data_IF_483714005913
#
_entry.id   IF_483714005913
#
_cell.length_a   1.000
_cell.length_b   1.000
_cell.length_c   1.000
_cell.angle_alpha   90.00
_cell.angle_beta   90.00
_cell.angle_gamma   90.00
#
_symmetry.space_group_name_H-M   'P 1'
#
loop_
_entity.id
_entity.type
_entity.pdbx_description
1 polymer ?
#
# COMPACT_ATOMS: atom_id res chain seq x y z
N UNK A 1 -11.73 -10.83 30.99
CA UNK A 1 -13.09 -10.10 30.15
C UNK A 1 -13.24 -10.43 28.88
N UNK A 2 -13.30 -11.44 27.97
CA UNK A 2 -13.54 -11.63 26.65
C UNK A 2 -14.25 -11.05 25.78
N UNK A 3 -13.59 -9.62 25.00
CA UNK A 3 -14.64 -9.10 24.13
C UNK A 3 -15.09 -9.75 22.71
N UNK A 4 -16.94 -9.96 23.01
CA UNK A 4 -17.19 -9.68 22.21
C UNK A 4 -17.33 -8.47 21.34
N UNK A 5 -16.46 -8.37 20.47
CA UNK A 5 -16.85 -8.09 18.80
C UNK A 5 -18.07 -7.69 18.72
N UNK A 6 -18.90 -7.25 19.16
CA UNK A 6 -20.17 -6.99 18.50
C UNK A 6 -20.49 -6.82 16.41
N UNK A 7 -21.08 -7.28 16.18
CA UNK A 7 -21.01 -7.45 14.49
C UNK A 7 -21.60 -6.17 13.84
N UNK A 8 -22.58 -5.91 15.24
CA UNK A 8 -22.72 -4.16 14.79
C UNK A 8 -21.75 -3.02 15.02
N UNK A 9 -21.10 -3.59 15.98
CA UNK A 9 -20.02 -2.52 15.49
C UNK A 9 -19.11 -2.52 13.72
N UNK A 10 -18.88 -3.58 13.35
CA UNK A 10 -18.29 -4.01 12.46
C UNK A 10 -19.03 -3.18 11.21
N UNK A 11 -20.45 -3.54 11.09
CA UNK A 11 -21.25 -3.05 10.12
C UNK A 11 -20.79 -1.23 9.89
N UNK A 12 -21.32 -0.44 11.00
CA UNK A 12 -21.13 0.81 11.49
C UNK A 12 -19.91 0.74 10.82
N UNK A 13 -18.67 0.55 11.22
CA UNK A 13 -17.49 0.86 10.76
C UNK A 13 -16.97 0.58 9.12
N UNK A 14 -17.60 -0.21 8.53
CA UNK A 14 -17.76 -0.18 6.99
C UNK A 14 -18.85 0.64 6.38
N UNK A 15 -20.28 0.78 6.86
CA UNK A 15 -21.04 2.17 6.33
C UNK A 15 -20.09 3.53 6.89
N UNK A 16 -19.94 3.86 7.90
CA UNK A 16 -19.03 4.78 7.85
C UNK A 16 -18.07 5.11 7.16
N UNK A 17 -16.99 4.08 6.55
CA UNK A 17 -16.61 3.85 5.93
C UNK A 17 -16.80 4.18 4.39
N UNK A 18 -17.66 3.86 3.96
CA UNK A 18 -18.30 4.35 2.71
C UNK A 18 -18.42 5.58 2.48
N UNK A 19 -19.21 6.15 3.32
CA UNK A 19 -19.87 7.04 3.45
C UNK A 19 -18.73 8.62 3.57
N UNK A 20 -17.72 7.69 4.08
CA UNK A 20 -16.39 8.82 4.68
C UNK A 20 -15.77 8.78 2.91
N UNK A 21 -16.15 7.86 2.52
CA UNK A 21 -15.37 7.76 1.10
C UNK A 21 -16.23 8.17 0.12
N UNK A 22 -17.84 8.66 -0.05
CA UNK A 22 -18.35 9.10 -0.48
C UNK A 22 -18.34 10.44 -0.55
N UNK A 23 -17.94 10.78 0.89
CA UNK A 23 -17.72 12.55 1.03
C UNK A 23 -16.57 13.16 0.61
N UNK A 24 -15.14 11.91 0.74
CA UNK A 24 -13.64 12.79 0.30
C UNK A 24 -13.78 12.61 -1.07
N UNK A 25 -14.92 11.43 -2.00
CA UNK A 25 -14.83 11.37 -3.72
C UNK A 25 -15.58 12.84 -4.21
N UNK A 26 -16.76 13.21 -3.29
CA UNK A 26 -17.50 14.22 -4.04
C UNK A 26 -17.10 15.69 -3.44
N UNK A 27 -16.20 15.91 -2.66
CA UNK A 27 -15.18 16.88 -1.89
C UNK A 27 -14.01 17.20 -2.78
N UNK A 28 -13.88 16.14 -3.86
CA UNK A 28 -12.55 16.23 -4.63
C UNK A 28 -11.03 16.10 -3.73
N UNK A 29 -11.08 15.60 -2.70
CA UNK A 29 -10.01 15.24 -1.36
C UNK A 29 -9.24 14.10 -1.95
N UNK A 30 -9.72 13.50 -2.66
CA UNK A 30 -8.81 12.29 -3.32
C UNK A 30 -8.02 12.66 -4.65
N UNK A 31 -6.32 12.65 -4.31
CA UNK A 31 -5.80 13.25 -5.22
C UNK A 31 -5.03 12.18 -5.50
N UNK A 32 -4.50 12.06 -6.56
CA UNK A 32 -3.74 10.92 -7.39
C UNK A 32 -2.35 11.93 -8.18
N UNK A 33 -1.56 12.20 -7.08
CA UNK A 33 -0.22 12.81 -7.39
C UNK A 33 0.44 11.66 -8.40
N UNK A 34 1.21 12.44 -9.23
CA UNK A 34 2.41 11.66 -9.93
C UNK A 34 3.84 11.68 -9.53
N UNK A 35 3.84 11.96 -8.48
CA UNK A 35 5.52 12.26 -7.40
C UNK A 35 6.44 11.03 -7.86
N UNK A 36 6.09 10.30 -7.78
CA UNK A 36 6.84 8.94 -7.46
C UNK A 36 6.30 7.68 -8.38
N UNK A 37 5.11 8.38 -9.57
CA UNK A 37 4.49 7.09 -10.05
C UNK A 37 6.03 7.33 -11.52
N UNK A 38 6.27 5.95 -11.55
CA UNK A 38 7.50 5.90 -12.27
C UNK A 38 8.37 5.22 -11.61
N UNK A 39 8.52 5.70 -10.33
CA UNK A 39 9.45 5.37 -9.38
C UNK A 39 10.24 3.83 -9.47
N UNK A 40 11.03 3.04 -8.99
CA UNK A 40 11.73 1.78 -8.51
C UNK A 40 12.28 1.96 -6.79
N UNK A 41 11.32 0.70 -6.14
CA UNK A 41 11.41 0.94 -4.99
C UNK A 41 12.50 -0.84 -4.70
N UNK A 42 13.40 -0.77 -3.72
CA UNK A 42 14.40 -1.67 -3.73
C UNK A 42 13.86 -2.02 -2.29
N UNK A 43 13.29 -3.48 -2.09
CA UNK A 43 13.42 -4.30 -0.51
C UNK A 43 14.35 -4.25 0.26
N UNK A 44 14.74 -4.83 1.12
CA UNK A 44 15.59 -5.64 2.04
C UNK A 44 15.68 -7.02 1.54
N UNK A 45 14.88 -7.66 0.80
CA UNK A 45 15.42 -9.20 -0.01
C UNK A 45 15.61 -8.61 -1.25
N UNK A 46 16.45 -7.61 -1.74
CA UNK A 46 17.24 -7.12 -3.35
C UNK A 46 15.83 -7.51 -4.28
N UNK A 47 15.01 -7.08 -4.14
CA UNK A 47 13.70 -7.31 -5.04
C UNK A 47 13.38 -5.52 -5.41
N UNK A 48 12.56 -5.36 -6.32
CA UNK A 48 12.74 -4.06 -6.88
C UNK A 48 11.18 -4.00 -7.31
N UNK A 49 10.32 -3.28 -7.09
CA UNK A 49 9.27 -2.82 -7.70
C UNK A 49 8.90 -1.35 -8.02
N UNK A 50 8.02 -1.31 -9.42
CA UNK A 50 7.82 0.08 -9.37
C UNK A 50 6.56 0.23 -9.35
N UNK A 51 6.62 1.68 -8.89
CA UNK A 51 5.56 2.42 -8.39
C UNK A 51 4.59 2.88 -9.72
N UNK A 52 3.51 2.22 -9.56
CA UNK A 52 2.59 3.03 -11.23
C UNK A 52 1.34 4.21 -10.43
N UNK A 53 0.83 3.56 -9.37
CA UNK A 53 -0.11 4.66 -8.83
C UNK A 53 0.12 5.35 -7.13
N UNK A 54 -0.46 6.87 -7.24
CA UNK A 54 -0.39 7.13 -6.09
C UNK A 54 -1.74 7.43 -5.35
N UNK A 55 -1.85 8.20 -4.31
CA UNK A 55 -3.13 8.25 -4.09
C UNK A 55 -3.25 8.74 -2.59
N UNK A 56 -3.56 10.15 -2.41
CA UNK A 56 -3.53 11.06 -1.54
C UNK A 56 -4.64 11.37 -0.67
N UNK A 57 -5.25 11.43 0.10
CA UNK A 57 -6.48 12.08 0.67
C UNK A 57 -5.74 13.68 1.79
N UNK A 58 -6.10 15.27 0.89
CA UNK A 58 -5.77 16.29 1.25
C UNK A 58 -6.27 16.08 2.72
N UNK A 59 -5.48 17.08 3.36
CA UNK A 59 -5.89 17.58 4.59
C UNK A 59 -6.19 16.45 5.60
N UNK A 60 -5.58 15.24 5.34
CA UNK A 60 -5.58 13.64 6.13
C UNK A 60 -4.75 14.16 7.63
N UNK A 61 -5.29 14.09 8.93
CA UNK A 61 -4.54 14.12 9.84
C UNK A 61 -2.76 13.72 9.74
N UNK A 62 -1.90 14.46 9.90
CA UNK A 62 -0.64 13.25 10.37
C UNK A 62 0.24 13.59 11.53
N UNK A 63 -0.85 14.37 12.68
CA UNK A 63 -0.10 14.29 13.60
C UNK A 63 0.41 13.30 14.87
N UNK A 64 0.06 12.28 14.41
CA UNK A 64 0.14 10.63 14.75
C UNK A 64 0.30 9.69 13.44
N UNK A 65 1.86 9.81 12.90
CA UNK A 65 2.19 9.02 11.18
C UNK A 65 2.53 7.73 12.02
N UNK A 66 1.69 6.90 10.99
CA UNK A 66 2.51 5.26 10.81
C UNK A 66 2.66 4.81 9.62
N UNK A 67 4.09 4.14 9.03
CA UNK A 67 3.58 3.48 7.78
C UNK A 67 3.10 2.21 7.83
N UNK A 68 2.25 1.76 7.01
CA UNK A 68 2.05 0.21 7.08
C UNK A 68 2.55 0.16 5.31
N UNK A 69 3.16 -1.19 5.84
CA UNK A 69 3.40 -2.20 4.23
C UNK A 69 2.99 -3.45 4.42
N UNK A 70 2.00 -3.45 3.84
CA UNK A 70 1.79 -4.99 2.99
C UNK A 70 1.79 -5.70 1.98
N UNK A 71 2.44 -7.17 2.12
CA UNK A 71 3.04 -7.52 1.22
C UNK A 71 2.23 -8.61 0.87
N UNK A 72 1.90 -9.65 0.01
CA UNK A 72 1.00 -11.15 -0.82
C UNK A 72 1.47 -11.10 -2.13
N UNK A 73 1.03 -12.34 -2.27
CA UNK A 73 1.18 -13.55 -3.56
C UNK A 73 -0.20 -13.70 -4.22
N UNK A 74 -1.00 -13.52 -5.50
CA UNK A 74 -1.91 -13.63 -6.06
C UNK A 74 -2.25 -14.91 -6.57
N UNK A 75 -3.00 -16.11 -6.12
CA UNK A 75 -2.98 -17.51 -6.19
C UNK A 75 -3.25 -17.58 -8.04
N UNK A 76 -3.74 -17.02 -8.52
CA UNK A 76 -4.42 -16.70 -10.42
C UNK A 76 -3.85 -15.78 -11.23
N UNK A 77 -2.52 -15.30 -11.01
CA UNK A 77 -2.59 -14.42 -11.83
C UNK A 77 -1.23 -14.78 -12.42
N UNK A 78 -1.41 -15.63 -13.63
CA UNK A 78 -0.79 -15.83 -14.97
C UNK A 78 -1.27 -15.37 -15.91
N UNK A 79 -0.65 -14.70 -16.78
CA UNK A 79 -0.56 -14.01 -17.56
C UNK A 79 -1.92 -12.84 -18.28
N UNK A 80 -3.19 -12.77 -17.52
CA UNK A 80 -4.62 -12.38 -18.08
C UNK A 80 -4.67 -11.17 -17.58
N UNK A 81 -4.28 -10.74 -16.15
CA UNK A 81 -4.52 -9.97 -15.50
C UNK A 81 -4.05 -8.30 -15.50
N UNK A 82 -3.13 -8.15 -16.10
CA UNK A 82 -2.62 -6.46 -16.23
C UNK A 82 -3.66 -5.52 -16.33
N UNK A 83 -4.84 -5.43 -16.73
CA UNK A 83 -6.13 -4.86 -17.46
C UNK A 83 -7.09 -4.85 -15.97
N UNK A 84 -6.68 -5.95 -15.55
CA UNK A 84 -7.90 -6.15 -14.40
C UNK A 84 -7.17 -5.63 -13.25
N UNK A 85 -5.94 -5.42 -13.26
CA UNK A 85 -5.19 -4.63 -11.59
C UNK A 85 -5.52 -3.48 -11.59
N UNK A 86 -5.91 -2.35 -13.27
CA UNK A 86 -6.02 -1.23 -13.12
C UNK A 86 -7.60 -0.46 -12.17
N UNK A 87 -8.55 -1.91 -12.53
CA UNK A 87 -9.91 -2.12 -11.75
C UNK A 87 -9.82 -2.30 -10.68
N UNK A 88 -9.13 -3.63 -10.64
CA UNK A 88 -8.91 -3.96 -8.76
C UNK A 88 -8.49 -3.18 -7.70
N UNK A 89 -7.68 -1.90 -8.52
CA UNK A 89 -7.39 -0.69 -8.29
C UNK A 89 -8.31 0.34 -7.55
N UNK A 90 -9.48 0.61 -8.60
CA UNK A 90 -10.19 1.47 -8.34
C UNK A 90 -11.45 0.80 -7.52
N UNK A 91 -11.37 -0.85 -7.45
CA UNK A 91 -12.48 -1.35 -6.22
C UNK A 91 -11.89 -1.60 -5.09
N UNK A 92 -10.74 -1.80 -5.11
CA UNK A 92 -10.05 -1.47 -3.40
C UNK A 92 -9.91 -0.10 -3.19
N UNK A 93 -10.49 0.81 -3.71
CA UNK A 93 -10.18 2.36 -3.42
C UNK A 93 -11.24 2.28 -2.22
N UNK A 94 -12.33 2.06 -2.40
CA UNK A 94 -13.18 2.31 -1.49
C UNK A 94 -12.60 1.29 -0.10
N UNK A 95 -12.50 0.43 -0.24
CA UNK A 95 -11.97 -0.37 0.93
C UNK A 95 -10.96 0.02 1.93
N UNK A 96 -10.00 1.54 1.64
CA UNK A 96 -9.01 1.50 2.40
C UNK A 96 -9.39 3.65 2.41
N UNK A 97 -9.78 4.03 1.72
CA UNK A 97 -10.06 5.57 1.66
C UNK A 97 -10.71 5.81 2.57
N UNK A 98 -12.38 5.27 3.03
CA UNK A 98 -13.08 5.12 4.26
C UNK A 98 -12.53 4.89 5.35
N UNK A 99 -11.55 4.36 6.30
CA UNK A 99 -11.06 3.90 6.80
C UNK A 99 -10.51 5.21 7.50
N UNK A 100 -10.68 5.17 8.62
CA UNK A 100 -10.33 6.17 9.78
C UNK A 100 -9.29 6.49 9.74
N UNK A 101 -8.20 7.63 9.44
CA UNK A 101 -6.76 7.41 9.40
C UNK A 101 -6.41 7.55 8.63
N UNK A 102 -6.79 7.29 6.95
CA UNK A 102 -6.16 6.69 5.97
C UNK A 102 -5.96 8.13 5.65
N UNK A 103 -3.81 8.40 5.17
CA UNK A 103 -3.68 9.41 4.70
C UNK A 103 -3.39 9.43 3.01
N UNK A 104 -2.24 8.12 3.11
CA UNK A 104 -1.63 7.91 1.27
C UNK A 104 -1.75 6.81 1.10
N UNK A 105 -1.57 6.02 -0.06
CA UNK A 105 -1.38 4.81 -0.51
C UNK A 105 -0.44 5.02 -2.27
N UNK A 106 0.61 3.87 -1.89
CA UNK A 106 1.56 4.19 -2.98
C UNK A 106 1.30 2.48 -3.37
N UNK A 107 1.11 2.50 -4.71
CA UNK A 107 0.59 1.28 -5.45
C UNK A 107 2.09 0.71 -6.02
N UNK A 108 2.33 -0.43 -5.73
CA UNK A 108 3.36 -1.20 -6.67
C UNK A 108 3.00 -1.90 -7.39
N UNK A 109 3.47 -2.37 -8.71
CA UNK A 109 3.80 -3.42 -9.17
C UNK A 109 4.14 -4.54 -8.40
N UNK A 110 4.15 -5.78 -9.11
CA UNK A 110 4.69 -6.98 -8.44
C UNK A 110 6.16 -6.44 -9.02
N UNK A 111 7.35 -7.32 -8.03
CA UNK A 111 8.22 -7.87 -8.04
C UNK A 111 8.80 -8.90 -8.57
N UNK A 112 10.04 -9.50 -9.28
CA UNK A 112 10.98 -10.19 -9.58
C UNK A 112 10.12 -11.74 -9.24
N UNK A 113 9.89 -11.93 -8.05
CA UNK A 113 9.08 -13.00 -7.05
C UNK A 113 7.45 -13.11 -7.48
N UNK A 114 7.25 -12.36 -7.91
CA UNK A 114 5.40 -11.88 -8.50
C UNK A 114 4.83 -11.76 -6.85
N UNK A 115 5.69 -10.73 -5.75
CA UNK A 115 5.08 -10.17 -4.92
C UNK A 115 4.47 -8.87 -4.98
N UNK A 116 3.42 -8.65 -4.60
CA UNK A 116 2.67 -7.20 -4.66
C UNK A 116 3.04 -6.47 -2.87
N UNK A 117 3.16 -5.41 -3.83
CA UNK A 117 3.36 -4.53 -1.90
C UNK A 117 2.53 -3.16 -2.15
N UNK A 118 1.87 -2.67 -1.14
CA UNK A 118 1.64 -1.53 -0.87
C UNK A 118 1.73 -0.68 0.30
N UNK A 119 2.22 0.52 -0.05
CA UNK A 119 2.64 1.33 1.06
C UNK A 119 1.81 2.53 1.51
N UNK A 120 1.42 2.22 2.69
CA UNK A 120 0.22 3.54 3.00
C UNK A 120 0.60 3.85 4.45
N UNK A 121 0.40 5.35 4.48
CA UNK A 121 0.17 6.32 5.32
C UNK A 121 -0.70 6.45 6.27
N UNK A 122 -0.88 5.76 7.33
CA UNK A 122 -1.76 6.44 8.33
C UNK A 122 -1.65 7.11 9.49
N UNK A 123 -2.97 7.71 10.03
CA UNK A 123 -2.96 8.83 11.29
C UNK A 123 -3.34 7.66 12.04
N UNK A 124 -2.21 7.50 13.02
CA UNK A 124 -2.27 6.17 14.15
C UNK A 124 -1.59 4.62 13.69
N UNK A 125 -0.90 4.36 14.92
CA UNK A 125 -0.44 3.01 14.58
C UNK A 125 -1.56 1.58 14.82
N UNK A 126 -1.98 2.21 15.85
CA UNK A 126 -3.10 1.22 16.03
C UNK A 126 -4.48 0.75 14.99
N UNK A 127 -4.44 2.63 14.40
CA UNK A 127 -5.81 1.95 13.11
C UNK A 127 -5.57 1.59 11.97
N UNK A 128 -3.97 1.69 11.50
CA UNK A 128 -3.15 0.78 10.39
C UNK A 128 -3.19 -0.31 10.57
N UNK A 129 -3.17 -0.70 11.97
CA UNK A 129 -2.67 -2.43 12.60
C UNK A 129 -4.82 -3.28 12.13
N UNK A 130 -5.17 -2.34 12.68
CA UNK A 130 -7.02 -2.94 12.62
C UNK A 130 -6.79 -2.82 11.13
N UNK A 131 -6.71 -2.00 9.84
CA UNK A 131 -7.16 -2.31 8.93
C UNK A 131 -6.20 -3.06 8.25
N UNK A 132 -5.01 -3.35 8.70
CA UNK A 132 -4.35 -4.31 7.86
C UNK A 132 -4.80 -5.50 7.92
N UNK A 133 -5.48 -5.92 9.66
CA UNK A 133 -5.73 -6.98 10.37
C UNK A 133 -7.29 -7.46 8.48
N UNK A 134 -7.92 -6.85 8.92
CA UNK A 134 -9.11 -6.45 8.31
C UNK A 134 -8.99 -7.25 6.78
N UNK A 135 -8.06 -6.10 5.91
CA UNK A 135 -7.32 -6.78 4.81
C UNK A 135 -6.98 -7.54 4.76
N UNK A 136 -5.91 -8.65 5.64
CA UNK A 136 -5.82 -9.70 5.49
C UNK A 136 -6.67 -10.83 5.50
N UNK A 137 -7.63 -10.78 6.01
CA UNK A 137 -9.00 -11.59 5.99
C UNK A 137 -9.72 -11.38 4.55
N UNK A 138 -9.71 -10.67 3.85
CA UNK A 138 -10.32 -10.23 2.54
C UNK A 138 -9.13 -10.95 1.25
N UNK A 139 -7.85 -10.83 1.59
CA UNK A 139 -6.89 -11.13 0.84
C UNK A 139 -6.59 -12.26 0.92
N UNK A 140 -6.89 -13.39 1.86
CA UNK A 140 -6.45 -14.20 2.18
C UNK A 140 -6.84 -15.51 1.57
N UNK A 141 -8.38 -15.64 0.96
CA UNK A 141 -8.76 -16.74 -0.03
C UNK A 141 -7.91 -16.38 -1.52
N UNK A 142 -7.61 -14.90 -1.45
CA UNK A 142 -7.22 -14.90 -3.11
C UNK A 142 -6.00 -15.00 -3.31
N UNK A 143 -4.74 -15.22 -2.07
CA UNK A 143 -3.43 -15.00 -2.40
C UNK A 143 -3.01 -16.55 -1.91
N UNK A 144 -2.07 -16.64 -2.26
CA UNK A 144 -1.38 -17.88 -2.22
C UNK A 144 -1.45 -17.77 -0.49
N UNK A 145 -1.66 -18.83 -0.26
CA UNK A 145 -1.50 -19.32 0.99
C UNK A 145 -0.22 -19.48 1.99
N UNK A 146 -0.82 -18.69 3.48
CA UNK A 146 0.63 -18.03 4.09
C UNK A 146 1.63 -16.61 3.28
N UNK A 147 0.98 -16.50 2.31
CA UNK A 147 2.19 -14.85 1.50
C UNK A 147 1.46 -14.16 1.70
N UNK A 148 0.09 -13.70 2.60
CA UNK A 148 -0.02 -12.47 3.36
C UNK A 148 0.49 -11.84 4.57
N UNK A 149 1.36 -10.97 4.10
CA UNK A 149 2.10 -10.26 5.15
C UNK A 149 1.78 -8.72 5.56
N UNK A 150 1.78 -8.65 6.70
CA UNK A 150 1.77 -6.71 6.93
C UNK A 150 2.95 -6.67 8.00
N UNK A 151 3.32 -4.88 7.94
CA UNK A 151 4.47 -4.36 8.92
C UNK A 151 3.85 -2.77 9.13
N UNK A 152 3.72 -2.81 10.45
CA UNK A 152 3.36 -1.43 11.35
C UNK A 152 4.11 -0.55 11.35
N UNK A 153 4.46 0.62 11.02
CA UNK A 153 5.93 1.53 11.55
C UNK A 153 5.20 2.89 12.23
N UNK A 154 5.31 2.93 13.57
CA UNK A 154 5.05 3.75 14.57
C UNK A 154 5.53 5.03 14.06
N UNK A 155 5.28 6.27 14.13
CA UNK A 155 6.50 7.34 14.19
C UNK A 155 6.75 8.14 12.53
N UNK A 156 6.95 6.99 11.24
CA UNK A 156 7.28 6.88 10.21
C UNK A 156 6.16 8.11 9.54
N UNK A 157 7.16 8.73 8.45
CA UNK A 157 6.44 9.36 7.48
C UNK A 157 6.38 8.21 6.33
N UNK A 158 5.80 8.49 5.07
CA UNK A 158 6.13 7.41 4.18
C UNK A 158 6.60 8.37 3.13
N UNK A 159 6.80 9.71 2.68
CA UNK A 159 7.63 10.18 1.95
C UNK A 159 8.87 9.97 2.62
N UNK A 160 9.54 10.55 3.41
CA UNK A 160 11.03 9.85 3.96
C UNK A 160 11.24 8.21 4.06
N UNK A 161 10.27 7.26 4.21
CA UNK A 161 10.39 6.71 4.06
C UNK A 161 10.72 5.33 2.77
N UNK A 162 10.10 6.31 1.86
CA UNK A 162 10.21 5.98 0.52
C UNK A 162 11.27 6.64 -0.15
N UNK A 163 11.69 7.84 0.04
CA UNK A 163 12.97 8.60 -0.01
C UNK A 163 13.90 7.74 0.19
N UNK A 164 14.42 7.07 1.21
CA UNK A 164 15.38 6.46 1.74
C UNK A 164 15.48 5.38 0.92
N UNK A 165 14.50 4.42 0.02
CA UNK A 165 14.80 3.19 -0.64
C UNK A 165 14.51 3.45 -2.04
N UNK A 166 14.33 4.65 -2.39
CA UNK A 166 14.34 5.08 -4.14
C UNK A 166 15.99 5.39 -3.91
N UNK A 167 16.74 6.07 -3.10
CA UNK A 167 18.17 6.66 -3.44
C UNK A 167 18.85 5.01 -2.79
N UNK A 168 18.48 4.13 -2.38
CA UNK A 168 19.38 2.58 -2.27
C UNK A 168 19.05 2.50 -3.58
N UNK A 169 18.12 2.66 -4.37
CA UNK A 169 17.72 1.61 -5.60
C UNK A 169 18.50 2.29 -6.35
N UNK A 170 19.00 3.67 -6.50
CA UNK A 170 19.94 4.70 -7.46
C UNK A 170 21.19 4.27 -7.01
N UNK A 171 21.82 4.35 -5.79
CA UNK A 171 23.06 3.91 -5.29
C UNK A 171 23.38 2.36 -5.70
N UNK A 172 22.39 1.42 -5.80
CA UNK A 172 22.44 0.03 -6.39
C UNK A 172 22.34 -0.24 -8.23
N UNK A 173 21.83 0.67 -8.32
CA UNK A 173 21.77 0.80 -10.21
C UNK A 173 23.23 1.65 -10.57
N UNK A 174 23.73 2.44 -9.84
CA UNK A 174 24.97 3.13 -10.20
C UNK A 174 25.86 1.83 -9.72
N UNK A 175 25.99 1.16 -9.17
CA UNK A 175 27.16 0.10 -8.38
C UNK A 175 27.15 -0.63 -9.35
N UNK A 176 25.85 -1.23 -9.71
CA UNK A 176 25.91 -2.06 -11.29
C UNK A 176 25.86 -1.39 -12.59
N UNK A 177 25.86 -0.06 -12.27
CA UNK A 177 26.00 0.69 -14.05
C UNK A 177 27.22 0.99 -14.37
N UNK A 178 28.35 0.78 -13.06
CA UNK A 178 29.43 1.38 -12.98
C UNK A 178 30.01 0.33 -13.14
N UNK A 179 30.31 -0.72 -13.25
CA UNK A 179 31.17 -1.90 -14.21
C UNK A 179 31.09 -2.76 -15.35
N UNK A 180 30.06 -2.29 -16.06
CA UNK A 180 30.00 -3.30 -17.49
C UNK A 180 30.49 -2.09 -18.53
N UNK A 181 31.43 -1.28 -18.32
CA UNK A 181 32.04 -0.91 -19.62
C UNK A 181 33.71 -0.95 -19.59
N UNK A 182 34.50 -2.03 -19.20
CA UNK A 182 35.37 -2.25 -19.56
C UNK A 182 36.34 -3.63 -19.45
N UNK A 183 36.18 -4.52 -20.46
CA UNK A 183 37.87 -5.23 -20.74
C UNK A 183 37.31 -6.02 -22.14
N UNK A 184 38.07 -5.62 -22.97
CA UNK A 184 38.40 -6.15 -23.96
C UNK A 184 37.75 -6.40 -25.26
#
# INVERSE_FOLDING_TARGET
>A
MTQQVSSWNAVKSVAMSVFRFMVLFCGGRIQQPQRHVGGRLTFANGTTARVFRETVVRDAPTADSAVLVVEFRLRWVHGFLHRVFRWESLLNTPLFVGFPGFVSKLWLSHDEREVYRGIYQWSGAARAEAYAEALSLILRPVCVRGSVSYHVIPGEVREEFVAGREELARKRSLRFGAQSWAVA
#
